data_IF_937508913001
#
_entry.id   IF_937508913001
#
_cell.length_a   1.000
_cell.length_b   1.000
_cell.length_c   1.000
_cell.angle_alpha   90.00
_cell.angle_beta   90.00
_cell.angle_gamma   90.00
#
_symmetry.space_group_name_H-M   'P 1'
#
loop_
_entity.id
_entity.type
_entity.pdbx_description
1 polymer ?
#
# COMPACT_ATOMS: atom_id res chain seq x y z
N UNK A 1 -18.56 1.36 2.20
CA UNK A 1 -17.46 1.91 1.72
C UNK A 1 -16.58 0.76 1.54
N UNK A 2 -16.10 0.70 0.45
CA UNK A 2 -14.97 -0.50 -0.41
C UNK A 2 -13.56 -0.32 -0.38
N UNK A 3 -12.79 -1.20 0.37
CA UNK A 3 -11.07 -0.82 -0.32
C UNK A 3 -11.07 -2.20 -1.16
N UNK A 4 -9.96 -1.87 -1.86
CA UNK A 4 -9.36 -3.24 -2.45
C UNK A 4 -7.89 -3.57 -1.54
N UNK A 5 -7.60 -4.48 -1.60
CA UNK A 5 -6.20 -5.46 -1.06
C UNK A 5 -5.87 -5.94 -1.61
N UNK A 6 -4.46 -6.18 -2.15
CA UNK A 6 -3.44 -6.78 -3.07
C UNK A 6 -2.46 -7.16 -2.39
N UNK A 7 -2.33 -8.13 -2.06
CA UNK A 7 -1.12 -8.81 -1.77
C UNK A 7 0.06 -9.70 -2.77
N UNK A 8 0.71 -9.17 -2.76
CA UNK A 8 2.16 -9.67 -4.06
C UNK A 8 3.57 -9.59 -3.36
N UNK A 9 4.42 -10.08 -4.37
CA UNK A 9 5.76 -10.42 -4.59
C UNK A 9 6.21 -9.25 -4.99
N UNK A 10 7.28 -8.30 -4.54
CA UNK A 10 8.20 -7.59 -4.63
C UNK A 10 8.16 -7.00 -6.56
N UNK A 11 8.37 -7.95 -7.51
CA UNK A 11 8.39 -7.44 -8.52
C UNK A 11 7.40 -6.87 -9.17
N UNK A 12 6.00 -7.55 -8.56
CA UNK A 12 4.44 -6.61 -9.06
C UNK A 12 4.51 -5.63 -8.17
N UNK A 13 4.76 -5.55 -6.99
CA UNK A 13 4.82 -3.88 -6.52
C UNK A 13 5.50 -3.13 -7.09
N UNK A 14 7.32 -3.38 -7.44
CA UNK A 14 8.13 -2.82 -8.44
C UNK A 14 7.43 -2.24 -10.01
N UNK A 15 6.63 -3.60 -10.41
CA UNK A 15 5.88 -2.36 -11.66
C UNK A 15 4.92 -1.83 -11.35
N UNK A 16 4.29 -1.39 -10.62
CA UNK A 16 2.97 -1.19 -9.87
C UNK A 16 3.34 0.63 -9.30
N UNK A 17 4.70 0.35 -8.74
CA UNK A 17 5.42 1.76 -8.29
C UNK A 17 5.81 2.37 -8.72
N UNK A 18 6.74 1.55 -10.27
CA UNK A 18 7.28 2.63 -11.80
C UNK A 18 5.77 3.01 -12.75
N UNK A 19 4.89 2.24 -12.57
CA UNK A 19 3.77 2.59 -13.63
C UNK A 19 2.69 4.14 -12.91
N UNK A 20 2.36 3.82 -11.76
CA UNK A 20 1.76 5.30 -10.87
C UNK A 20 2.31 5.78 -10.45
N UNK A 21 3.41 5.82 -9.67
CA UNK A 21 4.59 6.72 -8.71
C UNK A 21 5.47 6.94 -9.49
N UNK A 22 6.33 6.58 -10.62
CA UNK A 22 7.53 6.60 -11.26
C UNK A 22 8.52 6.02 -10.86
N UNK A 23 8.44 5.73 -9.66
CA UNK A 23 9.55 4.89 -8.88
C UNK A 23 9.67 3.37 -9.06
N UNK A 24 11.07 3.25 -9.66
CA UNK A 24 11.43 1.74 -10.20
C UNK A 24 12.08 1.07 -9.30
N UNK A 25 11.60 0.95 -7.95
CA UNK A 25 11.84 -0.19 -6.31
C UNK A 25 10.69 -1.09 -6.27
N UNK A 26 10.77 -1.53 -5.54
CA UNK A 26 9.63 -2.31 -4.95
C UNK A 26 10.15 -1.63 -3.41
N UNK A 27 8.72 -1.39 -3.27
CA UNK A 27 8.03 -0.76 -1.34
C UNK A 27 7.49 -2.26 -0.44
N UNK A 28 7.42 -1.24 0.84
CA UNK A 28 6.51 -2.18 1.52
C UNK A 28 4.99 -2.34 1.10
N UNK A 29 4.76 -0.98 0.83
CA UNK A 29 2.97 -0.25 0.68
C UNK A 29 3.02 0.39 -0.12
N UNK A 30 1.49 0.55 -1.17
CA UNK A 30 1.39 1.59 -2.09
C UNK A 30 -0.54 1.84 -1.79
N UNK A 31 -0.74 3.01 -1.59
CA UNK A 31 -2.00 3.01 -1.78
C UNK A 31 -2.31 4.01 -2.82
N UNK A 32 -3.04 3.56 -2.92
CA UNK A 32 -3.90 4.03 -4.74
C UNK A 32 -5.39 5.08 -4.03
N UNK A 33 -5.54 6.26 -4.01
CA UNK A 33 -6.83 6.88 -3.44
C UNK A 33 -7.80 7.18 -4.95
N UNK A 34 -8.37 6.93 -4.76
CA UNK A 34 -9.68 7.19 -6.07
C UNK A 34 -10.32 8.65 -5.71
N UNK A 35 -10.58 9.29 -4.54
CA UNK A 35 -11.41 9.92 -4.11
C UNK A 35 -10.78 11.20 -4.88
N UNK A 36 -9.27 11.77 -4.66
CA UNK A 36 -8.32 12.29 -5.03
C UNK A 36 -7.98 12.51 -6.77
N UNK A 37 -8.95 11.36 -7.58
CA UNK A 37 -8.47 11.79 -8.90
C UNK A 37 -9.59 11.90 -9.67
N UNK A 38 -9.07 11.76 -10.92
CA UNK A 38 -9.94 12.70 -11.69
C UNK A 38 -11.20 11.80 -12.27
N UNK A 39 -11.04 10.45 -12.20
CA UNK A 39 -11.73 9.55 -12.07
C UNK A 39 -12.98 8.92 -11.13
N UNK A 40 -13.79 9.44 -10.45
CA UNK A 40 -14.29 8.80 -9.45
C UNK A 40 -15.33 7.39 -9.82
N UNK A 41 -14.47 6.53 -9.39
CA UNK A 41 -15.67 4.86 -9.45
C UNK A 41 -16.41 4.92 -8.71
N UNK A 42 -17.91 4.88 -9.66
CA UNK A 42 -18.93 4.54 -9.43
C UNK A 42 -19.59 4.21 -8.02
N UNK A 43 -20.08 4.58 -7.14
CA UNK A 43 -20.18 3.68 -5.68
C UNK A 43 -19.60 4.50 -4.45
N UNK A 44 -19.50 3.59 -3.42
CA UNK A 44 -18.62 4.06 -2.40
C UNK A 44 -17.19 3.32 -1.79
N UNK A 45 -16.23 3.36 -3.37
CA UNK A 45 -14.73 2.95 -3.05
C UNK A 45 -13.82 3.70 -3.06
N UNK A 46 -13.07 3.67 -1.49
CA UNK A 46 -12.25 4.13 -1.36
C UNK A 46 -10.57 4.26 -1.82
N UNK A 47 -10.06 3.60 -2.45
CA UNK A 47 -8.97 2.98 -3.08
C UNK A 47 -8.46 1.17 -3.23
N UNK A 48 -7.25 1.29 -3.56
CA UNK A 48 -6.62 0.10 -3.15
C UNK A 48 -5.20 0.04 -2.28
N UNK A 49 -5.35 -0.67 -2.12
CA UNK A 49 -3.46 -0.88 -1.05
C UNK A 49 -3.13 -2.40 -1.59
N UNK A 50 -1.96 -1.89 -1.51
CA UNK A 50 -0.84 -2.86 -2.37
C UNK A 50 0.20 -3.45 -1.66
N UNK A 51 0.61 -4.51 -1.11
CA UNK A 51 1.33 -5.18 0.04
C UNK A 51 2.39 -6.00 -0.37
N UNK A 52 3.44 -5.61 -0.26
CA UNK A 52 4.88 -6.57 -0.83
C UNK A 52 4.80 -7.62 0.27
N UNK A 53 4.68 -9.09 0.06
CA UNK A 53 4.74 -10.27 1.22
C UNK A 53 6.18 -10.10 1.60
N UNK A 54 6.77 -9.76 0.44
CA UNK A 54 8.37 -10.04 0.79
C UNK A 54 8.70 -9.04 1.71
N UNK A 55 8.89 -8.07 1.44
CA UNK A 55 9.07 -7.03 2.70
C UNK A 55 7.93 -7.26 3.56
N UNK A 56 7.08 -7.28 4.09
CA UNK A 56 6.36 -7.71 5.41
C UNK A 56 7.16 -9.35 6.21
N UNK A 57 7.17 -9.77 5.59
CA UNK A 57 8.30 -11.38 6.08
C UNK A 57 9.93 -11.01 6.22
N UNK A 58 10.38 -9.87 5.65
CA UNK A 58 11.82 -9.31 5.92
C UNK A 58 11.42 -8.39 7.24
N UNK A 59 10.55 -7.23 7.27
CA UNK A 59 10.20 -6.60 8.25
C UNK A 59 9.84 -7.29 9.81
N UNK A 60 9.28 -8.49 9.35
CA UNK A 60 8.74 -9.15 10.75
C UNK A 60 10.02 -10.36 11.29
N UNK A 61 10.75 -10.30 10.43
CA UNK A 61 12.23 -11.19 11.06
C UNK A 61 13.14 -9.92 11.65
N UNK A 62 12.91 -8.74 10.89
CA UNK A 62 13.65 -7.15 11.49
C UNK A 62 13.21 -7.36 13.26
N UNK A 63 12.07 -7.23 13.44
CA UNK A 63 11.12 -6.64 14.20
C UNK A 63 10.63 -7.43 15.18
N UNK A 64 10.87 -8.86 14.77
CA UNK A 64 10.77 -10.15 15.82
C UNK A 64 9.09 -10.09 15.85
N UNK A 65 8.47 -9.87 14.77
CA UNK A 65 6.86 -9.85 14.44
C UNK A 65 6.87 -11.36 13.66
N UNK A 66 5.56 -11.25 13.78
CA UNK A 66 4.66 -12.68 12.56
C UNK A 66 4.25 -11.72 11.14
N UNK A 67 4.79 -12.47 10.48
CA UNK A 67 4.30 -11.90 8.56
C UNK A 67 2.90 -11.49 8.67
N UNK A 68 2.24 -12.10 9.60
CA UNK A 68 0.35 -11.57 9.50
C UNK A 68 0.93 -10.77 10.15
N UNK A 69 0.70 -10.28 11.18
CA UNK A 69 1.09 -8.44 11.79
C UNK A 69 1.58 -7.84 11.08
N UNK A 70 2.73 -7.57 10.51
CA UNK A 70 3.31 -6.75 9.27
C UNK A 70 2.47 -6.65 8.12
N UNK A 71 1.92 -7.59 7.85
CA UNK A 71 1.30 -7.49 6.92
C UNK A 71 -0.29 -6.47 7.53
N UNK A 72 -0.90 -6.78 8.64
CA UNK A 72 -2.09 -6.06 9.09
C UNK A 72 -1.81 -4.52 9.38
N UNK A 73 -0.29 -4.73 10.05
CA UNK A 73 -0.04 -3.30 9.99
C UNK A 73 0.18 -2.57 8.68
N UNK A 74 0.83 -2.82 7.69
CA UNK A 74 1.09 -2.25 6.75
C UNK A 74 -0.13 -1.62 5.94
N UNK A 75 -1.33 -2.98 5.76
CA UNK A 75 -2.68 -2.48 5.77
C UNK A 75 -3.70 -1.27 5.56
N UNK A 76 -3.36 -1.32 7.11
CA UNK A 76 -3.73 -0.59 8.31
C UNK A 76 -3.08 0.97 8.07
N UNK A 77 -1.90 0.68 7.77
CA UNK A 77 -0.96 2.31 7.11
C UNK A 77 -1.58 2.53 6.14
N UNK A 78 -1.40 1.88 5.08
CA UNK A 78 -2.34 2.11 3.64
C UNK A 78 -3.38 2.99 3.27
N UNK A 79 -4.67 1.94 4.37
CA UNK A 79 -5.46 2.87 4.64
C UNK A 79 -5.65 3.87 5.25
N UNK A 80 -4.83 4.34 6.16
CA UNK A 80 -4.95 5.61 6.88
C UNK A 80 -4.47 7.01 5.68
N UNK A 81 -3.45 5.96 5.05
CA UNK A 81 -3.51 6.94 3.77
C UNK A 81 -4.68 7.43 2.53
N UNK A 82 -5.38 6.29 2.54
CA UNK A 82 -6.62 6.06 1.78
C UNK A 82 -7.56 7.52 2.22
N UNK A 83 -7.65 7.38 3.55
CA UNK A 83 -8.38 8.61 4.65
C UNK A 83 -7.85 10.07 3.98
N UNK A 84 -6.29 10.03 3.95
CA UNK A 84 -5.75 11.18 3.95
C UNK A 84 -5.12 11.65 4.76
N UNK A 85 -4.68 10.34 5.78
CA UNK A 85 -4.16 11.16 7.24
C UNK A 85 -2.75 10.72 6.53
N UNK A 86 -1.36 11.42 6.36
CA UNK A 86 -0.69 11.49 6.11
C UNK A 86 0.74 11.38 7.15
N UNK A 87 1.49 10.78 7.42
CA UNK A 87 2.90 10.71 8.26
C UNK A 87 3.66 11.54 7.74
N UNK A 88 4.79 12.50 8.70
CA UNK A 88 5.67 12.48 8.53
C UNK A 88 6.70 11.83 7.98
N UNK A 89 7.01 12.20 6.55
CA UNK A 89 8.55 10.98 6.05
C UNK A 89 7.84 10.59 4.80
N UNK A 90 6.35 10.64 4.28
CA UNK A 90 5.62 9.64 3.39
C UNK A 90 5.81 10.38 1.90
N UNK A 91 7.06 11.01 1.54
CA UNK A 91 7.69 11.72 0.26
C UNK A 91 6.59 12.53 -0.72
N UNK A 92 5.51 13.40 -0.33
CA UNK A 92 5.11 14.14 -1.46
C UNK A 92 6.29 15.02 -2.12
#
# INVERSE_FOLDING_TARGET
>A
MYIGVLLAGNKKIQALNKKYLGRDYPTDVLAFNYAEGEKKKPGNYLGDVAVSVEKAKEQAQKYGNTPEKEIAELVAHGVLHLLGVHHKGDGK
#
